data_IF_834022005485
#
_entry.id   IF_834022005485
#
_cell.length_a   1.000
_cell.length_b   1.000
_cell.length_c   1.000
_cell.angle_alpha   90.00
_cell.angle_beta   90.00
_cell.angle_gamma   90.00
#
_symmetry.space_group_name_H-M   'P 1'
#
loop_
_entity.id
_entity.type
_entity.pdbx_description
1 polymer ?
#
# COMPACT_ATOMS: atom_id res chain seq x y z
N UNK A 1 -20.24 7.79 3.11
CA UNK A 1 -20.39 6.40 2.75
C UNK A 1 -19.85 6.06 0.98
N UNK A 2 -20.53 6.79 0.38
CA UNK A 2 -20.53 6.34 -1.13
C UNK A 2 -19.14 6.76 -1.48
N UNK A 3 -18.32 7.76 -1.27
CA UNK A 3 -17.23 8.34 -1.55
C UNK A 3 -16.27 7.40 -1.05
N UNK A 4 -16.29 6.74 0.15
CA UNK A 4 -15.52 6.10 0.92
C UNK A 4 -15.71 4.87 0.27
N UNK A 5 -16.31 4.05 -0.11
CA UNK A 5 -16.50 3.23 -1.04
C UNK A 5 -15.89 3.29 -2.58
N UNK A 6 -16.30 4.31 -3.23
CA UNK A 6 -15.29 4.70 -4.14
C UNK A 6 -13.81 5.08 -4.23
N UNK A 7 -12.96 5.28 -3.52
CA UNK A 7 -11.82 5.70 -2.50
C UNK A 7 -11.16 4.12 -2.58
N UNK A 8 -11.97 3.28 -1.42
CA UNK A 8 -11.53 1.98 -1.27
C UNK A 8 -11.42 1.14 -2.64
N UNK A 9 -12.13 1.00 -3.21
CA UNK A 9 -12.38 0.43 -4.82
C UNK A 9 -10.80 0.85 -5.38
N UNK A 10 -11.12 2.50 -5.98
CA UNK A 10 -10.06 2.89 -6.41
C UNK A 10 -8.56 1.99 -5.70
N UNK A 11 -8.54 2.25 -4.51
CA UNK A 11 -7.40 1.94 -3.63
C UNK A 11 -6.85 0.34 -4.22
N UNK A 12 -7.88 -0.91 -3.60
CA UNK A 12 -7.98 -2.43 -4.30
C UNK A 12 -7.35 -2.42 -5.55
N UNK A 13 -7.97 -1.90 -6.76
CA UNK A 13 -8.03 -2.05 -7.82
C UNK A 13 -6.48 -1.07 -8.15
N UNK A 14 -6.19 -0.28 -8.19
CA UNK A 14 -4.77 0.16 -7.94
C UNK A 14 -3.59 -0.77 -7.10
N UNK A 15 -3.67 -1.11 -6.56
CA UNK A 15 -2.88 -1.78 -5.68
C UNK A 15 -2.62 -3.37 -6.55
N UNK A 16 -3.82 -3.93 -6.43
CA UNK A 16 -4.04 -5.03 -7.16
C UNK A 16 -3.30 -5.15 -8.80
N UNK A 17 -3.53 -4.09 -9.39
CA UNK A 17 -2.68 -3.59 -10.95
C UNK A 17 -1.43 -3.83 -10.72
N UNK A 18 -0.95 -2.79 -9.97
CA UNK A 18 0.33 -2.94 -9.39
C UNK A 18 1.52 -4.15 -8.78
N UNK A 19 0.22 -4.96 -8.44
CA UNK A 19 0.68 -6.18 -7.67
C UNK A 19 0.95 -7.12 -9.21
N UNK A 20 0.11 -7.70 -9.99
CA UNK A 20 -0.18 -8.25 -11.21
C UNK A 20 1.03 -8.04 -11.67
N UNK A 21 1.33 -6.62 -12.18
CA UNK A 21 2.13 -6.08 -13.42
C UNK A 21 3.56 -6.66 -12.45
N UNK A 22 4.01 -6.65 -11.71
CA UNK A 22 5.01 -6.55 -10.83
C UNK A 22 5.56 -8.53 -10.65
N UNK A 23 4.31 -9.26 -10.75
CA UNK A 23 4.50 -10.79 -10.54
C UNK A 23 4.82 -11.11 -12.10
N UNK A 24 4.33 -10.34 -13.06
CA UNK A 24 4.26 -10.78 -14.35
C UNK A 24 5.91 -10.18 -14.86
N UNK A 25 6.52 -9.40 -14.64
CA UNK A 25 7.64 -8.85 -15.29
C UNK A 25 8.66 -10.13 -14.19
N UNK A 26 8.76 -9.90 -12.94
CA UNK A 26 9.07 -10.88 -12.63
C UNK A 26 9.61 -11.86 -12.26
N UNK A 27 8.38 -12.58 -11.87
CA UNK A 27 7.99 -13.86 -11.91
C UNK A 27 7.47 -14.89 -12.60
N UNK A 28 6.18 -14.43 -12.84
CA UNK A 28 5.71 -15.21 -14.25
C UNK A 28 5.28 -14.09 -15.85
N UNK A 29 6.47 -14.34 -16.27
CA UNK A 29 6.32 -13.57 -17.69
C UNK A 29 6.06 -13.94 -18.80
N UNK A 30 5.96 -15.57 -18.54
CA UNK A 30 4.96 -16.53 -19.66
C UNK A 30 3.57 -16.61 -19.50
N UNK A 31 3.10 -15.91 -18.43
CA UNK A 31 1.37 -15.98 -17.81
C UNK A 31 0.88 -15.50 -18.21
N UNK A 32 -0.55 -15.59 -18.55
CA UNK A 32 -1.00 -14.09 -18.67
C UNK A 32 -1.59 -13.76 -17.48
N UNK A 33 -2.37 -11.98 -17.46
CA UNK A 33 -2.20 -11.48 -16.28
C UNK A 33 -3.60 -12.24 -15.68
N UNK A 34 -4.50 -12.62 -16.10
CA UNK A 34 -5.63 -13.01 -16.17
C UNK A 34 -6.25 -13.96 -15.02
N UNK A 35 -4.93 -14.88 -15.92
CA UNK A 35 -4.48 -16.21 -14.93
C UNK A 35 -3.98 -16.05 -13.55
N UNK A 36 -2.87 -15.48 -13.32
CA UNK A 36 -2.39 -14.95 -12.50
C UNK A 36 -3.24 -14.14 -11.36
N UNK A 37 -4.23 -13.44 -11.82
CA UNK A 37 -5.06 -12.44 -10.99
C UNK A 37 -6.04 -13.69 -10.26
N UNK A 38 -6.66 -14.60 -11.15
CA UNK A 38 -7.58 -15.68 -10.50
C UNK A 38 -7.21 -16.32 -9.78
N UNK A 39 -5.76 -17.08 -9.79
CA UNK A 39 -4.97 -17.39 -8.33
C UNK A 39 -4.93 -16.38 -7.05
N UNK A 40 -4.64 -15.23 -7.41
CA UNK A 40 -4.68 -14.58 -6.16
C UNK A 40 -5.50 -14.16 -6.00
N UNK A 41 -6.93 -14.37 -6.59
CA UNK A 41 -8.01 -13.87 -6.04
C UNK A 41 -8.47 -14.40 -4.85
N UNK A 42 -8.59 -16.07 -4.58
CA UNK A 42 -8.39 -17.06 -3.84
C UNK A 42 -8.44 -16.55 -2.49
N UNK A 43 -6.79 -16.48 -1.98
CA UNK A 43 -6.55 -15.72 -0.86
C UNK A 43 -6.87 -14.48 0.00
N UNK A 44 -7.30 -13.89 -1.20
CA UNK A 44 -7.93 -12.09 -1.04
C UNK A 44 -9.48 -12.25 -0.69
N UNK A 45 -10.28 -13.66 -1.71
CA UNK A 45 -11.32 -13.35 -0.90
C UNK A 45 -11.70 -13.87 0.90
N UNK A 46 -10.78 -15.12 0.97
CA UNK A 46 -10.88 -15.79 2.55
C UNK A 46 -10.28 -14.80 3.10
N UNK A 47 -9.44 -14.34 3.21
CA UNK A 47 -8.89 -13.07 3.96
C UNK A 47 -10.21 -11.52 4.22
N UNK A 48 -10.23 -11.34 3.38
CA UNK A 48 -11.60 -10.16 2.98
C UNK A 48 -12.72 -10.78 3.70
N UNK A 49 -13.63 -12.00 3.84
CA UNK A 49 -14.44 -12.02 3.89
C UNK A 49 -14.68 -12.46 5.71
N UNK A 50 -13.75 -12.93 6.09
CA UNK A 50 -13.79 -13.50 7.41
C UNK A 50 -13.81 -12.07 8.22
N UNK A 51 -13.39 -10.68 7.92
CA UNK A 51 -13.46 -9.38 8.42
C UNK A 51 -12.25 -9.41 9.20
N UNK A 52 -12.06 -8.26 9.97
CA UNK A 52 -11.30 -7.67 11.35
C UNK A 52 -10.40 -8.30 11.35
N UNK A 53 -10.85 -9.26 12.67
CA UNK A 53 -9.96 -9.77 13.27
C UNK A 53 -9.27 -11.04 12.56
N UNK A 54 -9.03 -11.19 11.34
CA UNK A 54 -8.50 -12.28 10.73
C UNK A 54 -7.19 -11.24 9.44
N UNK A 55 -7.88 -10.18 9.36
CA UNK A 55 -6.90 -9.50 9.00
C UNK A 55 -5.78 -8.82 9.39
N UNK A 56 -6.19 -8.35 10.66
CA UNK A 56 -5.24 -7.83 11.92
C UNK A 56 -4.08 -8.80 12.20
N UNK A 57 -4.95 -10.20 12.46
CA UNK A 57 -3.65 -11.38 12.37
C UNK A 57 -2.68 -11.97 11.53
N UNK A 58 -3.47 -11.61 9.94
CA UNK A 58 -2.63 -11.81 8.90
C UNK A 58 -1.36 -10.45 8.85
N UNK A 59 -1.87 -9.29 8.99
CA UNK A 59 -1.31 -8.29 9.40
C UNK A 59 0.33 -8.35 10.28
N UNK A 60 -0.59 -8.88 11.55
CA UNK A 60 0.63 -9.45 12.66
C UNK A 60 1.79 -10.05 11.80
N UNK A 61 1.08 -11.51 11.61
CA UNK A 61 1.83 -12.53 10.66
C UNK A 61 2.59 -11.87 9.54
N UNK A 62 2.23 -10.71 8.68
CA UNK A 62 3.39 -10.40 7.76
C UNK A 62 4.33 -9.59 8.06
N UNK A 63 4.11 -8.80 8.78
CA UNK A 63 4.84 -8.08 9.47
C UNK A 63 6.11 -8.97 10.65
N UNK A 64 5.73 -9.84 11.11
CA UNK A 64 6.82 -11.02 12.01
C UNK A 64 7.61 -11.48 9.91
N UNK A 65 6.89 -12.04 9.87
CA UNK A 65 7.41 -13.02 8.60
C UNK A 65 8.31 -12.04 7.74
N UNK A 66 7.94 -10.93 7.39
CA UNK A 66 9.12 -10.16 6.74
C UNK A 66 9.86 -8.79 7.92
N UNK A 67 10.19 -9.45 8.49
CA UNK A 67 11.23 -8.38 9.29
C UNK A 67 12.47 -8.71 8.79
N UNK A 68 12.76 -9.77 8.57
CA UNK A 68 13.94 -10.24 7.04
C UNK A 68 14.39 -9.48 6.68
N UNK A 69 13.24 -9.04 5.82
CA UNK A 69 13.47 -8.02 4.58
C UNK A 69 14.22 -6.73 4.64
N UNK A 70 13.69 -6.04 5.38
CA UNK A 70 14.43 -4.31 5.67
C UNK A 70 15.81 -4.51 6.14
N UNK A 71 15.91 -5.97 7.14
CA UNK A 71 17.30 -6.18 7.42
C UNK A 71 18.24 -6.54 6.20
N UNK A 72 17.95 -7.27 5.62
CA UNK A 72 18.66 -8.02 4.44
C UNK A 72 19.33 -6.92 3.27
N UNK A 73 18.92 -5.29 3.31
CA UNK A 73 19.02 -3.89 2.67
C UNK A 73 20.10 -3.44 3.27
N UNK A 74 20.68 -3.79 4.41
CA UNK A 74 21.78 -3.62 5.00
C UNK A 74 23.04 -4.11 3.94
N UNK A 75 23.24 -5.00 3.76
CA UNK A 75 23.84 -5.49 3.26
C UNK A 75 24.63 -5.24 1.61
N UNK A 76 23.86 -4.52 0.70
CA UNK A 76 24.96 -3.19 -0.29
C UNK A 76 25.25 -2.27 0.42
N UNK A 77 25.53 -1.93 1.18
CA UNK A 77 26.13 -0.70 2.00
C UNK A 77 27.38 -1.07 2.10
N UNK A 78 27.88 -2.13 1.82
CA UNK A 78 29.27 -2.73 1.94
C UNK A 78 30.32 -2.02 0.57
N UNK A 79 29.22 -2.15 -0.32
CA UNK A 79 29.79 -1.16 -1.86
C UNK A 79 29.30 0.03 -1.87
N UNK A 80 28.38 0.41 -1.28
CA UNK A 80 27.65 2.14 -0.82
C UNK A 80 29.31 2.75 -0.70
N UNK A 81 28.53 4.12 -1.48
CA UNK A 81 29.32 5.26 -1.45
C UNK A 81 29.24 6.75 -1.00
N UNK A 82 29.48 6.88 0.39
CA UNK A 82 29.14 8.23 1.03
C UNK A 82 29.04 9.07 0.35
N UNK A 83 30.27 9.69 -0.68
CA UNK A 83 30.39 10.73 -1.30
C UNK A 83 28.92 11.11 -2.90
N UNK A 84 28.11 9.91 -2.92
CA UNK A 84 26.72 9.81 -3.19
C UNK A 84 25.80 10.65 -2.74
N UNK A 85 25.58 10.73 -1.42
CA UNK A 85 24.83 11.78 -0.95
C UNK A 85 24.88 13.22 -0.79
N UNK A 86 26.79 13.77 -1.08
CA UNK A 86 27.13 14.81 -1.61
C UNK A 86 27.04 15.53 -3.07
N UNK A 87 26.65 16.76 -3.09
CA UNK A 87 26.03 17.83 -2.07
C UNK A 87 24.77 18.05 -1.56
N UNK A 88 24.56 17.97 -0.41
CA UNK A 88 23.04 17.82 0.54
C UNK A 88 22.08 18.96 -0.32
N UNK A 89 21.33 19.31 -0.46
CA UNK A 89 20.48 20.65 -0.60
C UNK A 89 20.94 21.08 -1.54
N UNK A 90 21.71 21.02 -3.14
CA UNK A 90 22.31 21.30 -4.03
C UNK A 90 21.42 22.62 -4.68
N UNK A 91 20.06 21.86 -4.69
CA UNK A 91 19.17 23.03 -5.48
C UNK A 91 18.15 23.81 -4.70
N UNK A 92 18.50 23.69 -3.11
CA UNK A 92 17.77 24.29 -2.22
C UNK A 92 16.27 23.47 -1.70
N UNK A 93 15.96 24.10 -0.96
CA UNK A 93 14.19 23.54 -0.37
C UNK A 93 13.46 23.59 -1.11
N UNK A 94 13.47 24.58 -1.90
CA UNK A 94 12.19 24.08 -3.03
C UNK A 94 11.99 22.47 -3.78
N UNK A 95 13.00 21.67 -4.41
CA UNK A 95 12.55 20.68 -4.91
C UNK A 95 11.96 19.75 -4.02
N UNK A 96 12.95 19.35 -2.27
CA UNK A 96 12.18 19.20 -1.34
C UNK A 96 11.04 19.05 -1.07
N UNK A 97 10.39 20.75 -0.61
CA UNK A 97 8.84 20.61 -0.51
C UNK A 97 7.98 19.96 -1.83
N UNK A 98 8.23 19.99 -3.14
CA UNK A 98 8.00 19.80 -4.36
C UNK A 98 7.37 18.18 -4.19
N UNK A 99 8.58 17.19 -3.42
CA UNK A 99 8.84 16.14 -3.39
C UNK A 99 7.82 15.87 -1.74
N UNK A 100 7.54 16.27 -1.59
CA UNK A 100 6.61 16.11 -0.46
C UNK A 100 5.10 15.61 -0.57
N UNK A 101 4.43 15.99 -1.94
CA UNK A 101 3.35 15.62 -2.68
C UNK A 101 3.52 13.55 -2.62
N UNK A 102 4.73 13.22 -3.38
CA UNK A 102 4.98 12.24 -3.92
C UNK A 102 5.05 10.95 -2.54
N UNK A 103 5.80 11.72 -1.73
CA UNK A 103 6.18 11.44 -0.26
C UNK A 103 4.58 10.67 0.10
N UNK A 104 3.77 11.26 0.49
CA UNK A 104 2.38 10.86 0.75
C UNK A 104 1.77 9.80 0.61
N UNK A 105 1.86 9.19 -0.21
CA UNK A 105 1.54 7.95 -0.73
C UNK A 105 1.81 6.72 0.06
N UNK A 106 3.10 7.07 0.49
CA UNK A 106 3.80 5.86 1.09
C UNK A 106 3.57 5.87 2.38
N UNK A 107 2.75 7.26 3.03
CA UNK A 107 2.46 7.17 4.54
C UNK A 107 0.95 6.90 4.41
N UNK A 108 0.17 6.44 3.07
CA UNK A 108 -1.28 6.04 3.20
C UNK A 108 -1.76 5.08 3.77
N UNK A 109 -2.51 4.58 4.20
CA UNK A 109 -2.86 3.46 5.51
C UNK A 109 -3.80 3.66 6.63
N UNK A 110 -3.23 5.21 7.20
CA UNK A 110 -3.72 5.84 8.40
C UNK A 110 -5.16 5.95 8.02
N UNK A 111 -5.81 5.97 7.17
CA UNK A 111 -7.26 6.72 7.10
C UNK A 111 -8.14 5.28 7.47
N UNK A 112 -7.51 3.83 7.56
CA UNK A 112 -8.39 2.82 7.83
C UNK A 112 -8.12 2.77 9.59
N UNK A 113 -7.76 4.01 10.17
CA UNK A 113 -7.92 4.12 11.71
C UNK A 113 -9.52 4.37 11.89
N UNK A 114 -9.78 5.14 10.67
CA UNK A 114 -11.17 5.80 10.54
C UNK A 114 -12.52 4.26 10.51
N UNK A 115 -12.18 3.80 9.57
CA UNK A 115 -12.85 2.81 9.01
C UNK A 115 -12.86 1.61 10.60
N UNK A 116 -11.40 1.23 11.07
CA UNK A 116 -11.39 0.26 12.57
C UNK A 116 -11.78 0.28 13.66
N UNK A 117 -12.05 2.05 13.74
CA UNK A 117 -12.13 2.52 15.03
C UNK A 117 -13.20 1.76 16.03
N UNK A 118 -14.39 1.40 15.21
CA UNK A 118 -15.91 0.65 15.72
C UNK A 118 -15.16 -1.04 16.54
N UNK A 119 -14.19 -1.42 16.03
CA UNK A 119 -13.50 -2.87 15.51
C UNK A 119 -12.43 -2.75 16.92
N UNK A 120 -12.11 -1.32 17.60
CA UNK A 120 -11.12 -1.57 18.32
C UNK A 120 -11.43 -1.80 19.79
N UNK A 121 -10.71 -2.92 21.02
CA UNK A 121 -11.45 -3.55 21.82
C UNK A 121 -10.83 -2.13 22.94
N UNK A 122 -9.66 -1.88 22.84
CA UNK A 122 -9.09 -0.50 23.28
C UNK A 122 -9.01 0.84 22.59
N UNK A 123 -9.98 1.89 22.62
CA UNK A 123 -10.13 3.17 21.80
C UNK A 123 -9.24 4.09 22.63
N UNK A 124 -8.31 3.75 23.46
CA UNK A 124 -7.75 4.61 24.31
C UNK A 124 -6.01 4.81 23.20
N UNK A 125 -5.81 3.12 23.12
CA UNK A 125 -4.38 3.09 22.53
C UNK A 125 -4.59 2.97 21.03
N UNK A 126 -5.43 3.81 20.08
CA UNK A 126 -5.52 4.02 18.89
C UNK A 126 -4.48 4.80 18.36
N UNK A 127 -4.63 5.82 19.08
CA UNK A 127 -3.63 7.32 18.60
C UNK A 127 -2.04 6.66 18.62
N UNK A 128 -1.44 6.00 19.88
CA UNK A 128 -0.48 5.53 20.29
C UNK A 128 -0.15 4.34 18.91
N UNK A 129 -1.16 3.51 18.24
CA UNK A 129 -1.05 2.61 17.42
C UNK A 129 -0.85 3.18 16.08
N UNK A 130 -1.55 4.13 15.96
CA UNK A 130 -1.42 4.94 14.07
C UNK A 130 -0.04 5.80 14.58
N UNK A 131 0.89 6.49 15.58
CA UNK A 131 1.87 6.80 15.90
C UNK A 131 2.83 6.02 15.34
N UNK A 132 2.82 5.21 16.01
CA UNK A 132 3.95 4.08 16.41
C UNK A 132 4.26 3.15 14.78
N UNK A 133 2.74 2.93 14.15
CA UNK A 133 2.81 2.50 12.57
C UNK A 133 3.40 3.57 11.72
N UNK A 134 2.65 4.84 11.55
CA UNK A 134 3.58 5.46 10.73
C UNK A 134 5.05 5.81 11.19
N UNK A 135 5.52 5.62 12.15
CA UNK A 135 7.32 5.72 12.78
C UNK A 135 7.58 4.89 12.25
N UNK A 136 7.13 3.50 12.19
CA UNK A 136 7.93 1.83 11.85
C UNK A 136 8.25 2.21 10.08
N UNK A 137 7.04 3.01 9.45
CA UNK A 137 7.27 3.06 8.19
C UNK A 137 7.75 4.03 7.54
N UNK A 138 8.40 5.36 8.97
CA UNK A 138 9.26 6.12 8.37
C UNK A 138 10.81 5.84 8.36
N UNK A 139 11.17 4.76 9.62
CA UNK A 139 12.16 4.28 9.74
C UNK A 139 12.37 3.32 8.78
N UNK A 140 11.51 2.48 8.19
CA UNK A 140 12.10 1.74 7.12
C UNK A 140 11.48 2.33 5.46
N UNK A 141 10.94 3.32 5.23
CA UNK A 141 11.36 4.15 3.85
C UNK A 141 12.86 5.15 3.92
N UNK A 142 13.13 5.84 5.63
CA UNK A 142 14.42 6.26 5.29
C UNK A 142 15.71 5.30 5.37
N UNK A 143 15.52 4.25 5.90
CA UNK A 143 16.47 2.88 5.45
C UNK A 143 16.88 2.83 4.14
N UNK A 144 15.30 2.52 3.78
CA UNK A 144 15.71 1.55 1.87
C UNK A 144 15.77 3.25 0.84
N UNK A 145 15.66 4.28 1.27
CA UNK A 145 16.10 5.60 0.61
C UNK A 145 17.98 5.37 0.69
N UNK A 146 18.16 5.68 2.20
CA UNK A 146 19.86 6.03 2.19
C UNK A 146 20.35 4.33 1.96
N UNK A 147 19.97 3.51 1.80
CA UNK A 147 20.59 2.33 1.42
C UNK A 147 20.89 2.87 -0.25
N UNK A 148 19.79 2.87 -0.74
CA UNK A 148 19.32 3.22 -2.23
C UNK A 148 20.42 4.44 -2.74
N UNK A 149 20.60 5.24 -1.96
CA UNK A 149 21.41 6.84 -2.65
C UNK A 149 22.67 6.21 -2.33
N UNK A 150 22.87 5.64 -1.71
CA UNK A 150 24.78 4.97 -1.00
C UNK A 150 25.15 4.23 -2.22
N UNK A 151 23.98 3.03 -2.53
CA UNK A 151 24.60 2.27 -3.51
C UNK A 151 24.57 2.86 -4.30
N UNK A 152 23.68 3.23 -5.37
CA UNK A 152 23.20 3.52 -6.64
C UNK A 152 23.93 5.34 -6.84
N UNK A 153 24.81 5.26 -8.09
CA UNK A 153 25.39 6.89 -8.48
C UNK A 153 23.72 7.49 -8.38
N UNK A 154 23.66 9.03 -8.35
CA UNK A 154 22.48 9.84 -8.45
C UNK A 154 21.99 9.58 -9.68
N UNK A 155 23.15 9.27 -10.92
CA UNK A 155 22.44 9.45 -12.10
C UNK A 155 22.00 7.87 -12.29
N UNK A 156 22.39 6.89 -11.95
CA UNK A 156 22.26 5.30 -12.02
C UNK A 156 20.97 5.04 -11.79
N UNK A 157 20.54 5.64 -10.13
CA UNK A 157 19.28 5.01 -9.64
C UNK A 157 18.24 5.62 -10.57
N UNK A 158 18.22 6.37 -11.21
CA UNK A 158 16.97 7.20 -12.00
C UNK A 158 16.54 6.06 -13.34
N UNK A 159 17.65 5.00 -13.55
CA UNK A 159 17.16 3.87 -14.42
C UNK A 159 16.84 2.73 -14.41
N UNK A 160 16.60 2.51 -12.87
CA UNK A 160 15.64 1.61 -12.14
C UNK A 160 14.32 1.74 -12.24
N UNK A 161 13.51 0.95 -12.35
CA UNK A 161 12.08 0.74 -12.20
C UNK A 161 12.05 0.59 -10.50
N UNK A 162 12.31 -0.25 -10.13
CA UNK A 162 12.62 -0.91 -8.75
C UNK A 162 13.62 -0.81 -8.38
N UNK A 163 14.60 0.10 -7.77
CA UNK A 163 15.63 0.30 -7.23
C UNK A 163 15.93 -0.29 -6.15
N UNK A 164 14.92 -1.12 -5.15
CA UNK A 164 14.97 -1.70 -3.77
C UNK A 164 14.98 -3.34 -4.78
N UNK A 165 14.47 -3.87 -6.00
CA UNK A 165 14.52 -5.01 -6.20
C UNK A 165 16.13 -4.94 -6.51
N UNK A 166 16.45 -4.09 -7.50
CA UNK A 166 17.73 -4.22 -8.30
C UNK A 166 18.94 -3.88 -7.16
N UNK A 167 18.58 -3.50 -5.58
CA UNK A 167 19.86 -3.74 -4.51
C UNK A 167 20.09 -5.02 -4.23
N UNK A 168 18.75 -6.28 -4.14
CA UNK A 168 19.11 -7.73 -4.01
C UNK A 168 19.49 -8.92 -5.10
N UNK A 169 19.42 -8.26 -6.30
CA UNK A 169 19.65 -8.80 -7.58
C UNK A 169 20.83 -9.47 -7.49
N UNK A 170 22.16 -8.76 -7.11
CA UNK A 170 23.62 -9.46 -7.30
C UNK A 170 23.63 -9.90 -6.03
N UNK A 171 23.01 -10.96 -5.49
CA UNK A 171 22.76 -11.61 -4.31
C UNK A 171 22.32 -12.72 -4.94
N UNK A 172 24.02 -13.55 -4.91
CA UNK A 172 23.77 -15.00 -5.88
C UNK A 172 24.49 -15.97 -4.51
N UNK A 173 23.95 -17.15 -4.87
CA UNK A 173 23.99 -18.41 -3.44
C UNK A 173 24.41 -19.47 -4.62
N UNK A 174 25.36 -20.18 -4.30
CA UNK A 174 25.81 -21.55 -5.01
C UNK A 174 24.70 -22.42 -5.65
N UNK A 175 23.03 -22.67 -4.57
CA UNK A 175 22.39 -23.44 -4.93
C UNK A 175 20.88 -22.27 -5.61
N UNK A 176 21.31 -20.80 -5.45
CA UNK A 176 20.23 -20.01 -5.70
C UNK A 176 20.90 -19.14 -6.59
N UNK A 177 20.28 -18.74 -7.85
CA UNK A 177 20.66 -17.70 -9.10
C UNK A 177 19.81 -16.64 -8.87
N UNK A 178 18.75 -16.74 -8.69
CA UNK A 178 17.86 -15.65 -8.46
C UNK A 178 17.04 -15.11 -7.38
N UNK A 179 18.00 -15.03 -6.55
CA UNK A 179 17.48 -14.45 -4.78
C UNK A 179 16.00 -13.67 -4.88
N UNK A 180 16.27 -12.72 -6.14
CA UNK A 180 15.08 -11.51 -6.36
C UNK A 180 13.95 -12.10 -5.98
N UNK A 181 13.51 -13.59 -6.81
CA UNK A 181 12.53 -14.03 -7.04
C UNK A 181 11.76 -14.19 -5.68
N UNK A 182 12.28 -15.10 -4.80
CA UNK A 182 12.44 -15.17 -3.29
C UNK A 182 12.19 -13.98 -2.73
N UNK A 183 13.16 -12.75 -2.53
CA UNK A 183 12.61 -11.54 -1.87
C UNK A 183 11.29 -11.16 -2.05
N UNK A 184 11.29 -11.06 -3.61
CA UNK A 184 9.71 -10.37 -4.39
C UNK A 184 8.13 -11.94 -3.81
N UNK A 185 8.47 -12.86 -3.74
CA UNK A 185 7.81 -13.72 -3.19
C UNK A 185 7.02 -13.37 -1.76
N UNK A 186 8.13 -13.03 -0.71
CA UNK A 186 8.21 -12.34 0.52
C UNK A 186 7.19 -11.05 0.45
N UNK A 187 7.38 -10.20 -0.48
CA UNK A 187 7.13 -8.82 -0.59
C UNK A 187 5.62 -8.92 -1.42
N UNK A 188 4.95 -10.14 -1.85
CA UNK A 188 3.94 -10.23 -1.93
C UNK A 188 3.25 -10.24 -0.87
N UNK A 189 3.55 -10.81 0.22
CA UNK A 189 2.64 -10.98 1.71
C UNK A 189 2.28 -9.55 2.20
N UNK A 190 3.30 -8.35 1.69
CA UNK A 190 3.22 -7.16 2.24
C UNK A 190 2.59 -6.23 1.32
N UNK A 191 1.72 -6.81 0.36
CA UNK A 191 1.53 -5.96 -0.95
C UNK A 191 0.11 -6.54 -0.33
N UNK A 192 -0.47 -8.11 -0.06
CA UNK A 192 -1.27 -8.34 0.36
C UNK A 192 -2.23 -7.87 1.18
N UNK A 193 -1.30 -7.72 2.53
CA UNK A 193 -1.94 -7.44 3.74
C UNK A 193 -1.83 -5.48 3.46
N UNK A 194 -1.65 -4.89 2.39
CA UNK A 194 -1.52 -3.66 2.04
C UNK A 194 -3.28 -3.49 1.03
N UNK A 195 -3.63 -5.11 0.09
CA UNK A 195 -5.11 -4.86 -0.80
C UNK A 195 -6.03 -5.08 0.22
N UNK A 196 -6.15 -6.04 1.00
CA UNK A 196 -7.10 -6.45 1.67
C UNK A 196 -8.32 -5.93 2.56
N UNK A 197 -6.97 -5.06 3.48
CA UNK A 197 -7.83 -3.80 3.94
C UNK A 197 -8.90 -2.91 3.05
N UNK A 198 -8.57 -2.69 2.39
CA UNK A 198 -9.19 -1.90 1.20
C UNK A 198 -10.49 -2.48 0.34
N UNK A 199 -10.44 -4.05 0.29
CA UNK A 199 -11.54 -4.55 -0.16
C UNK A 199 -12.41 -4.89 0.14
N UNK A 200 -11.57 -4.87 1.82
CA UNK A 200 -12.72 -5.49 3.00
C UNK A 200 -13.66 -3.75 3.08
N UNK A 201 -13.25 -2.53 3.29
CA UNK A 201 -13.74 -1.55 3.29
C UNK A 201 -14.87 -1.25 2.31
N UNK A 202 -14.34 -1.58 1.32
CA UNK A 202 -15.17 -1.31 -0.16
C UNK A 202 -16.62 -2.75 -0.13
N UNK A 203 -16.40 -3.56 0.42
CA UNK A 203 -17.19 -4.57 0.65
C UNK A 203 -18.32 -4.19 1.70
N UNK A 204 -17.39 -3.92 3.11
CA UNK A 204 -18.39 -3.47 4.23
C UNK A 204 -19.12 -2.20 4.18
N UNK A 205 -18.83 -1.00 2.94
CA UNK A 205 -19.79 0.32 2.49
C UNK A 205 -20.65 -0.06 1.68
N UNK A 206 -20.46 -1.17 0.89
CA UNK A 206 -21.56 -1.61 -0.04
C UNK A 206 -22.36 -2.46 0.86
N UNK A 207 -22.36 -3.40 2.22
CA UNK A 207 -22.80 -4.19 2.73
C UNK A 207 -24.06 -3.45 3.23
N UNK A 208 -23.63 -2.14 4.00
CA UNK A 208 -24.16 -1.58 4.40
C UNK A 208 -25.10 0.00 4.09
N UNK A 209 -25.18 -0.21 2.60
CA UNK A 209 -25.69 0.62 1.27
C UNK A 209 -26.96 0.11 1.11
N UNK A 210 -26.41 -1.42 0.82
CA UNK A 210 -27.64 -2.34 0.53
C UNK A 210 -28.37 -2.99 1.73
N UNK A 211 -27.71 -3.00 2.98
CA UNK A 211 -28.69 -3.48 4.04
C UNK A 211 -28.26 -4.54 4.12
N UNK A 212 -27.68 -5.29 4.03
CA UNK A 212 -27.12 -6.56 3.50
C UNK A 212 -26.14 -6.91 4.83
N UNK A 213 -26.70 -8.17 5.86
CA UNK A 213 -25.49 -8.51 7.08
C UNK A 213 -24.46 -9.30 5.87
N UNK A 214 -23.03 -8.71 5.73
CA UNK A 214 -21.62 -9.18 5.64
C UNK A 214 -21.89 -10.19 4.42
N UNK A 215 -22.20 -9.70 2.99
CA UNK A 215 -22.23 -10.66 2.25
C UNK A 215 -20.80 -10.41 1.54
N UNK A 216 -20.57 -11.80 0.78
CA UNK A 216 -19.32 -11.81 0.06
C UNK A 216 -19.25 -11.62 -0.94
N UNK A 217 -20.53 -11.24 -1.79
CA UNK A 217 -21.19 -10.73 -3.45
C UNK A 217 -20.35 -9.80 -3.43
N UNK A 218 -20.11 -8.34 -2.72
CA UNK A 218 -19.40 -7.52 -3.50
C UNK A 218 -18.04 -7.89 -3.60
N UNK A 219 -17.11 -8.65 -3.00
CA UNK A 219 -15.80 -9.04 -2.88
C UNK A 219 -15.42 -9.79 -4.01
N UNK A 220 -16.62 -10.74 -4.53
CA UNK A 220 -16.47 -11.31 -5.19
C UNK A 220 -16.87 -9.99 -6.93
N UNK A 221 -17.45 -9.74 -6.88
CA UNK A 221 -18.12 -9.07 -7.79
C UNK A 221 -16.78 -7.89 -7.99
N UNK A 222 -15.83 -7.08 -7.01
CA UNK A 222 -14.83 -6.50 -7.26
C UNK A 222 -13.99 -7.56 -8.01
N UNK A 223 -13.12 -8.34 -7.65
CA UNK A 223 -12.23 -9.37 -7.84
C UNK A 223 -12.39 -10.45 -9.32
N UNK A 224 -13.30 -10.47 -9.65
CA UNK A 224 -14.31 -10.86 -11.08
C UNK A 224 -14.32 -9.67 -12.16
N UNK A 225 -14.52 -8.70 -11.48
CA UNK A 225 -14.42 -7.67 -12.30
C UNK A 225 -12.92 -7.36 -12.54
N UNK A 226 -11.80 -7.05 -11.97
CA UNK A 226 -10.62 -7.15 -11.99
C UNK A 226 -10.51 -8.35 -13.42
N UNK A 227 -10.52 -9.46 -12.74
CA UNK A 227 -10.58 -10.64 -13.64
C UNK A 227 -10.53 -10.14 -15.55
N UNK A 228 -12.25 -9.86 -15.27
CA UNK A 228 -13.18 -9.65 -16.86
C UNK A 228 -12.50 -8.75 -17.40
N UNK A 229 -11.85 -7.35 -16.42
CA UNK A 229 -11.07 -6.32 -17.22
C UNK A 229 -10.09 -6.51 -17.76
N UNK A 230 -8.97 -7.57 -17.05
CA UNK A 230 -7.86 -7.98 -17.80
C UNK A 230 -7.89 -9.29 -18.72
N UNK A 231 -9.05 -9.62 -18.91
CA UNK A 231 -9.38 -11.02 -19.87
C UNK A 231 -9.66 -10.06 -20.98
N UNK A 232 -10.07 -9.01 -21.30
CA UNK A 232 -10.26 -8.02 -22.65
C UNK A 232 -9.33 -6.98 -22.65
N UNK A 233 -8.72 -6.61 -21.65
CA UNK A 233 -7.32 -5.48 -21.52
C UNK A 233 -6.15 -5.61 -20.91
N UNK A 234 -4.96 -5.55 -20.98
CA UNK A 234 -3.96 -5.60 -20.48
C UNK A 234 -3.34 -4.31 -20.02
N UNK A 235 -3.53 -3.60 -18.96
CA UNK A 235 -2.86 -2.07 -19.04
C UNK A 235 -1.59 -1.93 -19.20
N UNK A 236 -0.96 -0.66 -19.88
CA UNK A 236 0.36 -0.75 -19.50
C UNK A 236 0.78 -0.13 -18.55
N UNK A 237 1.85 0.11 -18.34
CA UNK A 237 3.26 0.85 -17.38
C UNK A 237 2.71 1.84 -16.81
N UNK A 238 2.47 2.56 -18.27
CA UNK A 238 2.14 3.89 -18.23
C UNK A 238 0.70 3.82 -17.25
N UNK A 239 -0.21 3.38 -17.59
CA UNK A 239 -1.46 3.60 -17.30
C UNK A 239 -1.43 3.03 -16.14
N UNK A 240 -0.93 2.01 -15.13
CA UNK A 240 -0.86 1.44 -14.22
C UNK A 240 -0.39 2.37 -12.84
N UNK A 241 0.85 3.32 -13.52
CA UNK A 241 1.40 4.20 -12.82
C UNK A 241 0.57 5.78 -12.56
N UNK A 242 -0.29 5.84 -13.99
CA UNK A 242 -1.28 7.05 -13.70
C UNK A 242 -2.52 6.25 -12.93
N UNK A 243 -2.94 5.79 -12.28
CA UNK A 243 -4.09 5.00 -12.06
C UNK A 243 -3.68 5.16 -10.18
N UNK A 244 -2.01 4.89 -10.29
CA UNK A 244 -1.71 4.88 -8.63
C UNK A 244 -1.51 6.64 -8.11
N UNK A 245 -1.06 7.34 -9.03
CA UNK A 245 -1.01 8.46 -8.68
C UNK A 245 -2.30 9.52 -9.18
N UNK A 246 -3.36 8.95 -9.50
CA UNK A 246 -4.53 9.20 -9.53
C UNK A 246 -5.21 9.01 -7.86
N UNK A 247 -5.49 7.76 -7.69
CA UNK A 247 -5.09 7.39 -6.35
C UNK A 247 -4.39 8.20 -5.24
N UNK A 248 -3.09 8.30 -5.45
CA UNK A 248 -2.71 9.35 -5.17
C UNK A 248 -3.04 10.47 -4.22
N UNK A 249 -3.66 11.51 -5.39
CA UNK A 249 -4.29 12.36 -5.74
C UNK A 249 -5.56 12.38 -5.03
N UNK A 250 -6.61 11.42 -5.23
CA UNK A 250 -7.25 11.61 -4.64
C UNK A 250 -7.52 11.11 -2.53
N UNK A 251 -6.43 10.56 -2.75
CA UNK A 251 -5.97 10.39 -1.42
C UNK A 251 -5.87 11.37 -0.34
N UNK A 252 -5.12 12.73 -0.69
CA UNK A 252 -5.21 13.29 -0.60
C UNK A 252 -6.52 14.40 0.09
N UNK A 253 -7.52 14.64 -0.72
CA UNK A 253 -9.14 14.94 -0.50
C UNK A 253 -9.26 14.19 0.67
N UNK A 254 -9.44 12.45 0.93
CA UNK A 254 -9.68 11.87 2.18
C UNK A 254 -8.82 12.39 2.88
N UNK A 255 -7.28 12.14 2.66
CA UNK A 255 -6.71 12.37 4.40
C UNK A 255 -6.99 13.53 5.05
N UNK A 256 -6.79 15.41 4.19
CA UNK A 256 -7.03 16.01 4.28
C UNK A 256 -8.63 16.72 4.75
N UNK A 257 -9.40 16.55 4.15
CA UNK A 257 -11.08 16.71 3.74
C UNK A 257 -11.22 15.82 4.32
N UNK A 258 -11.34 14.91 5.20
CA UNK A 258 -12.25 14.29 5.40
C UNK A 258 -12.57 14.37 7.00
N UNK A 259 -11.08 14.58 7.99
CA UNK A 259 -11.02 15.00 9.34
C UNK A 259 -11.20 16.82 9.85
N UNK A 260 -11.54 17.39 8.58
CA UNK A 260 -11.72 18.96 8.50
C UNK A 260 -13.01 18.72 8.88
N UNK A 261 -13.99 18.00 7.57
CA UNK A 261 -15.50 18.09 7.64
C UNK A 261 -15.81 17.40 8.58
N UNK A 262 -15.36 16.41 8.89
CA UNK A 262 -15.55 15.80 10.03
C UNK A 262 -15.72 16.27 11.46
N UNK A 263 -14.96 17.26 11.79
CA UNK A 263 -14.86 17.72 12.80
C UNK A 263 -15.47 19.23 13.09
N UNK A 264 -15.69 19.86 11.42
CA UNK A 264 -16.88 21.21 11.43
C UNK A 264 -18.31 20.54 11.42
N UNK A 265 -18.47 19.39 11.20
CA UNK A 265 -19.78 19.11 11.21
C UNK A 265 -19.55 18.74 12.95
N UNK A 266 -18.90 17.95 13.45
CA UNK A 266 -18.56 17.33 15.23
C UNK A 266 -19.47 19.11 15.65
N UNK A 267 -18.76 19.93 15.68
CA UNK A 267 -18.85 21.29 16.18
C UNK A 267 -20.15 22.03 15.81
N UNK A 268 -20.53 22.04 14.95
CA UNK A 268 -21.81 21.95 14.74
C UNK A 268 -23.28 21.46 15.49
N UNK A 269 -22.87 20.46 15.29
CA UNK A 269 -24.45 19.64 15.81
C UNK A 269 -23.93 19.86 17.53
N UNK A 270 -22.50 19.72 17.84
CA UNK A 270 -22.82 20.13 19.29
C UNK A 270 -22.98 21.26 19.66
N UNK A 271 -22.85 22.74 18.72
CA UNK A 271 -23.15 23.90 19.06
C UNK A 271 -24.94 23.86 18.83
N UNK A 272 -24.97 23.27 18.01
CA UNK A 272 -26.76 23.37 17.72
C UNK A 272 -27.50 22.17 18.36
N UNK A 273 -27.08 21.53 19.14
CA UNK A 273 -27.51 20.61 20.75
C UNK A 273 -27.50 21.69 21.77
N UNK A 274 -26.37 22.52 21.97
CA UNK A 274 -26.23 23.04 22.91
C UNK A 274 -27.24 24.39 23.06
N UNK A 275 -27.62 24.99 21.69
CA UNK A 275 -28.76 26.09 21.50
C UNK A 275 -30.12 25.81 21.80
N UNK A 276 -30.11 24.31 21.95
CA UNK A 276 -31.81 23.48 22.05
C UNK A 276 -32.01 23.18 23.92
N UNK A 277 -30.53 23.43 24.51
CA UNK A 277 -30.99 22.78 26.27
C UNK A 277 -30.95 25.03 26.70
#
# INVERSE_FOLDING_TARGET
MIFWILYAVLAAVSLIFSLLYVIHIWILPRSPMFLIMMLLSIPMVMLAYKGVLIISRYAVFTVLFTLWMPLLLFIPLKDGHWIYLLPLLKEGWIPVFNTVKSTIIAFLGFEFAFVLYPYLSNKSSAKKGIVLANLITLFVYLQVTFVSFLYFSPDGITKFLWPTLSLVTPFHFSFLERFEIIFLSFYLFIIFDSCIPYIFTASDGINQLLNKKRSSLPIYGLLFGCIFILFFYIPSSYQISALREFWGTASYFIVFLFPVVFLLYMTLYQHWKRSRV
#
